data_IF_393905378305
#
_entry.id   IF_393905378305
#
_cell.length_a   1.000
_cell.length_b   1.000
_cell.length_c   1.000
_cell.angle_alpha   90.00
_cell.angle_beta   90.00
_cell.angle_gamma   90.00
#
_symmetry.space_group_name_H-M   'P 1'
#
loop_
_entity.id
_entity.type
_entity.pdbx_description
1 polymer ?
#
# COMPACT_ATOMS: atom_id res chain seq x y z
N UNK A 1 -10.29 -20.52 -26.19
CA UNK A 1 -11.55 -19.85 -25.47
C UNK A 1 -11.66 -18.38 -25.10
N UNK A 2 -12.56 -17.55 -24.48
CA UNK A 2 -12.25 -16.54 -25.05
C UNK A 2 -12.70 -16.18 -23.31
N UNK A 3 -11.57 -15.09 -22.89
CA UNK A 3 -11.36 -14.27 -21.46
C UNK A 3 -11.85 -12.95 -21.71
N UNK A 4 -13.21 -12.88 -21.06
CA UNK A 4 -13.73 -11.24 -21.17
C UNK A 4 -12.89 -10.36 -20.11
N UNK A 5 -12.46 -10.18 -19.11
CA UNK A 5 -11.70 -9.78 -18.39
C UNK A 5 -10.33 -10.48 -17.53
N UNK A 6 -9.17 -10.00 -17.57
CA UNK A 6 -8.06 -10.24 -16.90
C UNK A 6 -8.23 -9.40 -15.77
N UNK A 7 -7.37 -9.78 -14.41
CA UNK A 7 -7.02 -8.89 -13.37
C UNK A 7 -5.16 -9.13 -13.15
N UNK A 8 -4.57 -8.39 -13.58
CA UNK A 8 -3.13 -8.32 -13.41
C UNK A 8 -2.89 -8.26 -11.81
N UNK A 9 -2.32 -8.89 -11.06
CA UNK A 9 -2.57 -8.61 -9.21
C UNK A 9 -0.44 -8.80 -9.68
N UNK A 10 -0.02 -7.76 -9.39
CA UNK A 10 1.18 -7.66 -8.85
C UNK A 10 1.37 -8.34 -7.41
N UNK A 11 2.36 -9.07 -7.51
CA UNK A 11 2.91 -9.44 -5.78
C UNK A 11 4.00 -9.67 -5.94
N UNK A 12 4.96 -9.17 -7.04
CA UNK A 12 6.27 -9.47 -7.35
C UNK A 12 7.27 -8.72 -6.10
N UNK A 13 8.36 -9.09 -5.75
CA UNK A 13 9.39 -8.18 -5.23
C UNK A 13 9.69 -6.70 -5.51
N UNK A 14 9.37 -6.15 -4.19
CA UNK A 14 10.03 -4.42 -4.31
C UNK A 14 10.75 -4.06 -5.31
N UNK A 15 10.07 -3.13 -6.30
CA UNK A 15 11.66 -2.55 -7.17
C UNK A 15 12.11 -1.53 -6.26
N UNK A 16 13.65 -0.84 -6.95
CA UNK A 16 14.05 0.19 -6.76
C UNK A 16 13.15 1.60 -6.39
N UNK A 17 13.71 2.54 -5.95
CA UNK A 17 12.81 3.82 -6.27
C UNK A 17 13.31 4.05 -7.37
N UNK A 18 12.02 4.72 -8.46
CA UNK A 18 12.44 5.32 -9.79
C UNK A 18 11.93 6.62 -9.83
N UNK A 19 13.04 7.80 -10.42
CA UNK A 19 12.62 8.99 -10.46
C UNK A 19 11.92 9.63 -11.37
N UNK A 20 11.43 9.84 -10.66
CA UNK A 20 10.24 10.53 -11.75
C UNK A 20 10.01 11.72 -12.24
N UNK A 21 10.17 11.71 -13.93
CA UNK A 21 10.07 13.56 -14.52
C UNK A 21 8.98 13.72 -14.46
N UNK A 22 9.07 15.32 -14.17
CA UNK A 22 8.27 16.60 -13.86
C UNK A 22 6.91 16.13 -14.77
N UNK A 23 7.35 15.82 -16.14
CA UNK A 23 5.93 15.81 -17.19
C UNK A 23 5.40 14.04 -16.72
N UNK A 24 6.49 13.39 -15.87
CA UNK A 24 5.51 11.88 -15.89
C UNK A 24 4.62 12.21 -14.13
N UNK A 25 5.05 13.24 -13.66
CA UNK A 25 4.09 13.45 -12.41
C UNK A 25 3.00 14.81 -13.20
N UNK A 26 2.89 15.48 -13.74
CA UNK A 26 1.88 15.88 -14.25
C UNK A 26 0.99 15.45 -15.60
N UNK A 27 1.11 13.89 -15.73
CA UNK A 27 0.57 13.39 -16.53
C UNK A 27 0.77 13.22 -17.99
N UNK A 28 1.79 13.46 -18.44
CA UNK A 28 2.07 13.62 -19.76
C UNK A 28 1.73 11.68 -20.35
N UNK A 29 1.41 11.97 -21.65
CA UNK A 29 1.37 10.71 -22.29
C UNK A 29 2.33 9.78 -22.51
N UNK A 30 2.12 8.61 -21.49
CA UNK A 30 2.98 7.52 -21.78
C UNK A 30 3.47 6.69 -23.03
N UNK A 31 2.59 6.78 -24.16
CA UNK A 31 2.97 6.50 -25.72
C UNK A 31 3.80 6.96 -26.42
N UNK A 32 4.13 8.32 -26.44
CA UNK A 32 5.21 8.44 -27.18
C UNK A 32 6.86 8.03 -27.13
N UNK A 33 7.03 7.96 -25.27
CA UNK A 33 8.10 7.30 -24.23
C UNK A 33 8.05 6.09 -24.57
N UNK A 34 7.06 5.40 -24.52
CA UNK A 34 7.27 3.62 -25.00
C UNK A 34 7.63 3.67 -26.40
N UNK A 35 7.31 4.48 -27.25
CA UNK A 35 7.23 4.41 -28.96
C UNK A 35 8.92 4.57 -29.02
N UNK A 36 9.61 5.30 -28.31
CA UNK A 36 10.76 6.22 -28.32
C UNK A 36 12.18 4.49 -27.70
N UNK A 37 11.62 3.51 -27.08
CA UNK A 37 12.22 2.64 -26.86
C UNK A 37 13.17 3.02 -25.67
N UNK A 38 13.70 1.83 -25.24
CA UNK A 38 15.08 2.36 -24.21
C UNK A 38 15.20 1.17 -23.03
N UNK A 39 16.34 0.88 -22.22
CA UNK A 39 16.38 0.48 -21.17
C UNK A 39 16.00 1.20 -20.56
N UNK A 40 14.99 0.95 -19.06
CA UNK A 40 15.33 1.84 -17.84
C UNK A 40 14.54 3.00 -18.22
N UNK A 41 13.69 3.05 -19.27
CA UNK A 41 12.59 3.92 -19.31
C UNK A 41 11.50 4.41 -18.19
N UNK A 42 11.03 2.86 -17.70
CA UNK A 42 10.00 3.13 -16.84
C UNK A 42 10.11 1.62 -16.13
N UNK A 43 9.35 1.49 -14.71
CA UNK A 43 9.60 0.55 -13.72
C UNK A 43 8.55 -1.32 -14.08
N UNK A 44 9.19 -1.88 -14.25
CA UNK A 44 8.69 -3.21 -14.65
C UNK A 44 6.95 -3.39 -14.74
N UNK A 45 7.12 -2.53 -12.71
CA UNK A 45 5.37 -2.78 -12.41
C UNK A 45 5.00 -1.79 -12.94
N UNK A 46 5.14 -0.80 -13.99
CA UNK A 46 4.43 0.16 -14.36
C UNK A 46 4.22 -0.38 -16.15
N UNK A 47 4.90 -0.75 -16.91
CA UNK A 47 5.07 -0.84 -18.05
C UNK A 47 4.14 -2.53 -17.65
N UNK A 48 3.64 -3.33 -16.91
CA UNK A 48 2.51 -4.29 -16.72
C UNK A 48 1.20 -3.78 -16.59
N UNK A 49 1.23 -2.55 -15.94
CA UNK A 49 0.22 -1.84 -15.40
C UNK A 49 0.11 -1.22 -16.86
N UNK A 50 0.73 -0.09 -17.20
CA UNK A 50 0.28 0.13 -18.63
C UNK A 50 -1.00 -1.25 -19.83
N UNK A 51 0.09 -2.33 -20.23
CA UNK A 51 -0.43 -3.46 -21.16
C UNK A 51 -1.71 -3.89 -20.35
N UNK A 52 -1.59 -3.82 -19.43
CA UNK A 52 -3.27 -4.15 -18.83
C UNK A 52 -3.96 -3.43 -18.89
N UNK A 53 -4.20 -2.40 -18.66
CA UNK A 53 -5.21 -0.68 -18.59
C UNK A 53 -5.18 -0.59 -20.17
N UNK A 54 -4.28 -0.49 -21.07
CA UNK A 54 -4.37 -0.20 -22.45
C UNK A 54 -5.44 -1.14 -23.26
N UNK A 55 -5.67 -2.44 -22.66
CA UNK A 55 -6.28 -3.56 -22.78
C UNK A 55 -7.73 -3.53 -22.17
N UNK A 56 -7.80 -2.81 -21.38
CA UNK A 56 -9.25 -2.57 -20.96
C UNK A 56 -9.36 -3.77 -19.58
N UNK A 57 -7.91 -4.24 -18.98
CA UNK A 57 -7.81 -5.15 -18.07
C UNK A 57 -7.32 -4.22 -16.70
N UNK A 58 -7.49 -5.05 -15.69
CA UNK A 58 -7.29 -4.52 -14.72
C UNK A 58 -6.52 -4.61 -13.96
N UNK A 59 -5.77 -3.88 -12.81
CA UNK A 59 -4.12 -3.78 -12.61
C UNK A 59 -4.72 -3.36 -10.98
N UNK A 60 -3.83 -4.49 -10.44
CA UNK A 60 -4.15 -4.69 -8.53
C UNK A 60 -2.44 -4.56 -8.58
N UNK A 61 -2.31 -3.84 -7.38
CA UNK A 61 -0.60 -3.29 -7.05
C UNK A 61 -0.58 -3.68 -6.02
N UNK A 62 -0.33 -4.74 -5.40
CA UNK A 62 0.24 -5.18 -3.68
C UNK A 62 1.54 -5.14 -3.61
N UNK A 63 2.06 -4.23 -4.21
CA UNK A 63 3.62 -4.08 -3.90
C UNK A 63 3.55 -2.53 -3.38
N UNK A 64 4.92 -2.21 -2.76
CA UNK A 64 5.11 -0.55 -2.90
C UNK A 64 5.74 0.07 -4.56
N UNK A 65 5.91 -0.77 -5.23
CA UNK A 65 6.82 -0.62 -6.40
C UNK A 65 5.63 0.49 -6.91
N UNK A 66 5.95 1.47 -8.22
CA UNK A 66 5.32 2.66 -8.77
C UNK A 66 4.28 1.60 -9.38
N UNK A 67 4.30 0.91 -10.07
CA UNK A 67 2.82 0.04 -10.51
C UNK A 67 1.78 1.09 -11.59
N UNK A 68 0.69 1.77 -11.33
CA UNK A 68 -0.27 2.31 -11.81
C UNK A 68 -0.29 3.55 -10.77
N UNK A 69 0.74 4.09 -10.28
CA UNK A 69 0.61 5.32 -9.39
C UNK A 69 0.87 6.61 -10.60
N UNK A 70 1.02 6.54 -11.97
CA UNK A 70 1.21 7.81 -12.61
C UNK A 70 -0.43 8.42 -13.07
N UNK A 71 -0.32 9.55 -13.04
CA UNK A 71 -1.88 10.84 -13.50
C UNK A 71 -2.36 9.92 -14.97
N UNK A 72 -1.65 9.56 -16.06
CA UNK A 72 -1.61 9.35 -17.11
C UNK A 72 -2.34 7.48 -17.01
N UNK A 73 -1.71 6.70 -15.95
CA UNK A 73 -2.62 5.62 -16.11
C UNK A 73 -3.84 5.53 -15.40
N UNK A 74 -4.27 6.09 -14.44
CA UNK A 74 -5.76 6.80 -13.93
C UNK A 74 -6.32 7.04 -15.46
N UNK A 75 -5.58 8.21 -15.98
CA UNK A 75 -6.84 8.54 -16.81
C UNK A 75 -6.89 6.98 -18.01
N UNK A 76 -5.72 6.23 -18.62
CA UNK A 76 -6.46 5.20 -19.32
C UNK A 76 -7.22 4.44 -18.48
N UNK A 77 -6.78 4.38 -17.29
CA UNK A 77 -8.39 3.42 -16.52
C UNK A 77 -9.73 3.66 -17.09
N UNK A 78 -9.70 5.38 -16.78
CA UNK A 78 -11.07 5.71 -16.93
C UNK A 78 -11.56 5.61 -18.34
N UNK A 79 -10.69 6.30 -19.50
CA UNK A 79 -11.05 5.56 -20.77
C UNK A 79 -11.61 4.69 -21.32
N UNK A 80 -10.25 3.42 -20.92
CA UNK A 80 -10.43 1.91 -21.30
C UNK A 80 -11.82 0.74 -20.19
N UNK A 81 -12.37 1.61 -19.46
CA UNK A 81 -12.63 1.03 -18.65
C UNK A 81 -12.17 -0.08 -17.44
N UNK A 82 -10.71 0.22 -17.50
CA UNK A 82 -10.38 -0.80 -16.54
C UNK A 82 -10.04 -0.37 -15.07
N UNK A 83 -10.08 -1.13 -14.08
CA UNK A 83 -9.61 -0.83 -12.77
C UNK A 83 -8.49 -0.76 -12.20
N UNK A 84 -8.21 0.10 -11.68
CA UNK A 84 -6.79 -0.25 -10.69
C UNK A 84 -6.91 -0.10 -9.24
N UNK A 85 -6.48 -0.84 -8.19
CA UNK A 85 -6.22 -0.89 -6.65
C UNK A 85 -4.66 -0.40 -5.99
N UNK A 86 -4.46 -0.50 -5.31
CA UNK A 86 -3.21 -0.31 -4.94
C UNK A 86 -2.83 0.81 -4.01
N UNK A 87 -1.54 1.31 -3.34
CA UNK A 87 -0.80 -0.10 -3.32
C UNK A 87 -0.08 -0.12 -2.30
N UNK A 88 0.49 -1.11 -1.78
CA UNK A 88 1.10 -2.04 -0.80
C UNK A 88 0.24 -2.39 0.07
N UNK A 89 0.15 -3.37 0.37
CA UNK A 89 -0.90 -4.33 0.66
C UNK A 89 -0.27 -4.64 2.69
N UNK A 90 -1.45 -4.07 2.79
CA UNK A 90 -1.50 -3.81 4.53
C UNK A 90 -2.26 -5.39 4.98
N UNK A 91 -0.79 -5.81 5.81
CA UNK A 91 -0.61 -7.24 6.29
C UNK A 91 -0.81 -7.27 8.14
N UNK A 92 0.41 -6.92 8.50
CA UNK A 92 0.55 -6.42 9.79
C UNK A 92 0.24 -5.05 10.91
N UNK A 93 2.22 -4.92 10.72
CA UNK A 93 2.28 -3.67 11.67
C UNK A 93 1.71 -2.37 11.16
N UNK A 94 1.95 -2.22 9.88
CA UNK A 94 1.10 -0.56 9.16
C UNK A 94 -0.38 -0.62 9.86
N UNK A 95 -0.82 -1.92 9.24
CA UNK A 95 -1.95 -2.32 9.91
C UNK A 95 -2.58 -1.66 11.48
N UNK A 96 -1.75 -2.11 12.43
CA UNK A 96 -1.20 -1.83 13.53
C UNK A 96 -1.51 -0.44 13.45
N UNK A 97 -0.80 -0.08 13.46
CA UNK A 97 -0.28 1.79 13.33
C UNK A 97 -1.83 2.55 13.13
N UNK A 98 -2.09 2.13 11.85
CA UNK A 98 -3.69 2.44 11.17
C UNK A 98 -5.01 2.37 12.16
N UNK A 99 -5.09 1.58 12.94
CA UNK A 99 -5.74 0.96 14.13
C UNK A 99 -5.87 1.62 15.52
N UNK A 100 -4.28 1.67 15.66
CA UNK A 100 -3.80 2.31 16.98
C UNK A 100 -3.60 3.86 16.99
N UNK A 101 -3.15 4.53 16.11
CA UNK A 101 -2.76 6.09 15.53
C UNK A 101 -4.09 7.15 15.74
N UNK A 102 -5.21 6.70 15.53
CA UNK A 102 -6.56 7.07 15.47
C UNK A 102 -7.22 6.90 17.08
N UNK A 103 -6.82 6.16 17.82
CA UNK A 103 -7.47 5.70 18.77
C UNK A 103 -6.51 7.21 19.82
N UNK A 104 -5.21 7.26 19.77
CA UNK A 104 -4.77 8.36 20.26
C UNK A 104 -4.89 9.62 20.34
N UNK A 105 -5.31 9.76 18.61
CA UNK A 105 -5.88 11.42 18.52
C UNK A 105 -7.47 11.48 18.74
N UNK A 106 -8.19 10.24 18.98
CA UNK A 106 -9.42 10.70 19.42
C UNK A 106 -9.70 10.74 21.07
N UNK A 107 -8.29 10.54 21.66
CA UNK A 107 -8.78 10.29 23.60
C UNK A 107 -7.37 11.57 23.54
N UNK A 108 -7.09 12.25 22.80
CA UNK A 108 -5.82 13.35 23.24
C UNK A 108 -4.86 12.82 23.88
N UNK A 109 -4.56 11.46 23.36
CA UNK A 109 -3.25 11.22 24.05
C UNK A 109 -1.60 11.68 23.36
N UNK A 110 -0.93 12.09 23.37
CA UNK A 110 0.17 12.93 22.62
C UNK A 110 1.28 11.73 22.65
N UNK A 111 1.64 11.21 21.55
CA UNK A 111 2.32 10.23 21.33
C UNK A 111 3.73 11.43 21.00
N UNK A 112 4.52 10.62 21.73
CA UNK A 112 5.95 10.93 21.92
C UNK A 112 6.96 10.58 21.08
N UNK A 113 7.04 9.48 21.24
CA UNK A 113 8.01 8.51 20.17
C UNK A 113 7.20 6.85 19.52
N UNK A 114 7.23 6.75 18.80
CA UNK A 114 6.84 5.49 18.13
C UNK A 114 7.96 4.54 17.34
N UNK A 115 8.23 3.84 18.19
CA UNK A 115 9.66 2.85 17.88
C UNK A 115 9.00 1.22 17.34
N UNK A 116 9.14 0.73 15.97
CA UNK A 116 9.40 -0.49 15.62
C UNK A 116 10.32 -1.22 15.28
N UNK A 117 10.40 -2.35 16.03
CA UNK A 117 11.60 -3.05 15.47
C UNK A 117 10.94 -4.49 14.36
N UNK A 118 11.38 -4.68 13.34
CA UNK A 118 10.97 -6.14 12.25
C UNK A 118 11.89 -6.76 12.28
N UNK A 119 11.89 -8.01 12.35
CA UNK A 119 12.73 -9.49 11.71
C UNK A 119 12.10 -10.41 10.95
N UNK A 120 12.78 -10.94 9.73
CA UNK A 120 11.89 -11.91 8.76
C UNK A 120 12.94 -12.78 8.37
N UNK A 121 12.30 -13.30 7.74
CA UNK A 121 13.65 -14.32 7.14
C UNK A 121 13.38 -14.70 5.31
N UNK A 122 12.24 -14.08 5.00
CA UNK A 122 11.51 -14.14 3.87
C UNK A 122 12.68 -13.43 2.55
N UNK A 123 12.27 -13.57 1.52
CA UNK A 123 12.76 -12.63 0.35
C UNK A 123 12.84 -11.71 0.65
N UNK A 124 11.88 -10.99 0.78
CA UNK A 124 11.64 -9.65 0.89
C UNK A 124 12.56 -9.11 1.72
N UNK A 125 12.89 -9.47 3.01
CA UNK A 125 13.95 -9.42 4.18
C UNK A 125 15.15 -9.09 3.23
N UNK A 126 15.60 -10.17 2.34
CA UNK A 126 16.91 -10.22 2.12
C UNK A 126 16.79 -8.81 1.03
N UNK A 127 16.52 -8.45 0.28
CA UNK A 127 15.97 -7.54 -0.83
C UNK A 127 16.17 -6.28 -0.01
N UNK A 128 15.66 -5.98 1.11
CA UNK A 128 15.56 -5.01 2.53
C UNK A 128 16.63 -4.71 3.06
N UNK A 129 17.46 -5.84 2.92
CA UNK A 129 18.51 -5.86 3.53
C UNK A 129 19.68 -4.53 2.97
N UNK A 130 19.71 -4.49 1.62
CA UNK A 130 20.00 -3.61 0.97
C UNK A 130 19.84 -2.20 1.51
N UNK A 131 20.98 -0.96 1.46
CA UNK A 131 20.07 0.23 2.68
C UNK A 131 19.39 0.86 1.46
N UNK A 132 19.46 0.74 0.09
CA UNK A 132 18.82 1.83 -0.93
C UNK A 132 17.29 1.43 -0.72
N UNK A 133 17.17 -0.28 -0.71
CA UNK A 133 15.52 -0.48 -0.60
C UNK A 133 15.16 -0.05 0.69
N UNK A 134 15.58 -0.17 1.93
CA UNK A 134 15.52 -0.10 2.94
C UNK A 134 14.97 1.53 3.53
N UNK A 135 15.69 2.33 2.84
CA UNK A 135 15.27 3.40 2.81
C UNK A 135 13.92 4.35 2.31
N UNK A 136 13.38 3.32 1.11
CA UNK A 136 12.20 3.94 0.49
C UNK A 136 11.48 3.54 1.62
N UNK A 137 11.29 2.14 2.10
CA UNK A 137 10.52 1.14 2.74
C UNK A 137 10.04 2.05 4.35
N UNK A 138 11.17 2.33 5.03
CA UNK A 138 11.01 3.17 6.42
C UNK A 138 10.58 4.74 6.36
N UNK A 139 10.55 5.18 5.05
CA UNK A 139 10.05 6.50 5.34
C UNK A 139 8.28 6.26 5.29
N UNK A 140 7.99 5.84 4.27
CA UNK A 140 6.21 5.18 3.77
C UNK A 140 5.56 4.79 5.19
N UNK A 141 6.43 4.20 6.30
CA UNK A 141 5.64 3.43 7.30
C UNK A 141 5.15 4.65 8.57
N UNK A 142 6.57 5.75 7.99
CA UNK A 142 6.48 6.88 9.42
C UNK A 142 4.90 7.78 9.22
N UNK A 143 5.14 7.89 7.73
CA UNK A 143 4.11 9.11 6.80
C UNK A 143 2.95 8.60 7.75
N UNK A 144 2.80 7.60 7.59
CA UNK A 144 1.24 7.07 8.32
C UNK A 144 1.12 7.67 9.67
N UNK A 145 1.77 7.61 10.64
CA UNK A 145 1.54 7.99 11.88
C UNK A 145 1.34 9.37 11.99
N UNK A 146 2.16 10.43 11.36
CA UNK A 146 2.44 11.67 11.05
C UNK A 146 0.94 12.40 10.51
N UNK A 147 0.52 11.42 9.42
CA UNK A 147 -0.88 12.13 9.05
C UNK A 147 -2.01 11.82 10.26
N UNK A 148 -2.24 10.84 10.38
CA UNK A 148 -3.27 10.23 11.34
C UNK A 148 -2.98 11.05 12.98
N UNK A 149 -1.93 11.52 12.83
CA UNK A 149 -1.78 12.35 14.35
C UNK A 149 -2.09 13.77 14.23
N UNK A 150 -1.83 14.27 13.07
CA UNK A 150 -1.74 15.92 12.66
C UNK A 150 -0.64 16.38 13.11
N UNK A 151 0.44 15.51 14.06
CA UNK A 151 1.82 16.23 14.61
C UNK A 151 2.94 14.89 13.77
N UNK A 152 4.31 15.25 14.01
CA UNK A 152 5.16 14.34 13.67
C UNK A 152 5.95 13.78 15.00
N UNK A 153 5.69 12.67 15.65
CA UNK A 153 6.54 12.44 16.89
C UNK A 153 7.95 11.92 16.31
N UNK A 154 8.74 11.55 17.99
CA UNK A 154 9.73 10.63 17.31
C UNK A 154 9.91 9.40 16.82
N UNK A 155 9.89 9.16 15.55
CA UNK A 155 9.69 7.54 15.15
C UNK A 155 11.17 7.21 14.72
N UNK A 156 11.19 5.69 14.50
CA UNK A 156 12.24 4.97 14.23
C UNK A 156 11.75 3.69 14.38
N UNK A 157 11.86 2.98 12.38
CA UNK A 157 11.51 1.62 11.89
C UNK A 157 12.92 1.01 11.64
N UNK A 158 13.24 0.00 12.21
CA UNK A 158 14.27 -1.12 11.66
C UNK A 158 13.97 -2.43 11.39
N UNK A 159 14.06 -2.59 10.18
CA UNK A 159 13.81 -4.10 9.41
C UNK A 159 15.34 -5.01 9.21
N UNK A 160 15.50 -6.05 10.29
CA UNK A 160 16.38 -6.69 9.94
C UNK A 160 16.52 -8.29 9.67
N UNK A 161 17.30 -8.77 8.74
CA UNK A 161 17.13 -10.24 8.10
C UNK A 161 17.57 -11.32 8.79
N UNK A 162 16.84 -12.09 9.14
CA UNK A 162 17.07 -13.06 10.15
C UNK A 162 16.91 -14.79 9.07
N UNK A 163 17.94 -15.60 8.44
CA UNK A 163 17.56 -16.32 7.91
C UNK A 163 16.63 -17.61 8.18
N UNK A 164 17.26 -17.80 9.53
CA UNK A 164 16.64 -19.17 9.86
C UNK A 164 15.09 -18.83 10.44
N UNK A 165 14.47 -17.94 10.64
CA UNK A 165 12.89 -17.11 10.50
C UNK A 165 12.05 -17.62 9.38
N UNK A 166 12.53 -18.01 8.11
CA UNK A 166 11.88 -18.36 7.22
C UNK A 166 10.96 -17.12 6.50
N UNK A 167 9.53 -17.62 6.13
CA UNK A 167 8.71 -16.63 5.97
C UNK A 167 8.01 -15.75 7.18
N UNK A 168 8.39 -16.65 8.58
CA UNK A 168 8.08 -15.85 9.45
C UNK A 168 8.46 -14.35 9.84
N UNK A 169 7.79 -13.17 10.19
CA UNK A 169 8.16 -12.10 10.54
C UNK A 169 7.46 -12.15 12.57
N UNK A 170 8.63 -11.04 12.90
CA UNK A 170 8.20 -10.57 14.54
C UNK A 170 8.24 -8.74 14.21
N UNK A 171 7.31 -8.24 14.56
CA UNK A 171 7.23 -6.66 14.60
C UNK A 171 7.17 -6.53 15.97
N UNK A 172 8.01 -6.11 17.08
CA UNK A 172 8.09 -5.35 18.57
C UNK A 172 7.99 -4.01 17.70
N UNK A 173 6.75 -3.14 18.68
CA UNK A 173 6.48 -1.98 19.04
C UNK A 173 6.40 -1.77 20.20
N UNK A 174 7.24 -0.22 20.24
CA UNK A 174 7.00 -0.09 21.94
C UNK A 174 6.65 2.08 21.18
N UNK A 175 5.43 2.13 21.78
CA UNK A 175 4.80 3.75 22.07
C UNK A 175 4.87 4.07 23.21
N UNK A 176 5.45 5.49 23.43
CA UNK A 176 5.84 6.49 24.57
C UNK A 176 4.69 7.57 23.92
N UNK A 177 3.85 7.67 25.14
CA UNK A 177 2.97 9.00 24.95
C UNK A 177 2.20 9.53 26.24
N UNK A 178 1.85 10.78 26.11
CA UNK A 178 1.71 11.26 27.09
C UNK A 178 -0.10 11.60 27.75
N UNK A 179 -0.28 11.50 28.82
CA UNK A 179 -1.98 11.55 29.10
C UNK A 179 -2.27 13.23 29.63
N UNK A 180 -3.48 12.81 30.68
CA UNK A 180 -3.37 14.01 31.57
C UNK A 180 -2.46 14.69 32.60
N UNK A 181 -2.45 15.33 32.65
CA UNK A 181 -1.06 15.87 33.08
C UNK A 181 0.20 15.74 33.15
N UNK A 182 0.51 15.68 31.95
CA UNK A 182 1.73 15.18 31.56
C UNK A 182 2.03 13.41 31.60
N UNK A 183 1.03 12.99 32.31
CA UNK A 183 1.27 11.47 32.62
C UNK A 183 1.98 10.56 31.91
N UNK A 184 3.45 10.26 31.61
CA UNK A 184 3.88 9.47 30.46
C UNK A 184 3.34 7.74 30.78
N UNK A 185 3.11 7.82 29.89
CA UNK A 185 2.46 6.15 29.66
C UNK A 185 3.40 5.23 28.35
N UNK A 186 3.21 3.98 28.24
CA UNK A 186 3.97 2.99 27.49
C UNK A 186 2.73 1.82 26.84
N UNK A 187 2.24 2.30 25.67
CA UNK A 187 2.01 1.09 24.65
C UNK A 187 3.00 0.16 24.30
N UNK A 188 2.81 -1.41 24.58
CA UNK A 188 4.02 -2.48 24.10
C UNK A 188 3.22 -2.89 23.12
N UNK A 189 3.37 -3.91 22.24
CA UNK A 189 2.70 -4.76 21.13
C UNK A 189 3.79 -5.69 20.65
N UNK A 190 3.81 -7.03 20.34
CA UNK A 190 4.49 -7.50 19.72
C UNK A 190 3.10 -8.73 18.39
N UNK A 191 3.33 -8.02 16.92
CA UNK A 191 2.75 -8.77 16.19
C UNK A 191 3.51 -10.10 15.28
N UNK A 192 3.47 -11.05 15.45
CA UNK A 192 3.81 -12.01 15.20
C UNK A 192 3.65 -13.17 14.16
N UNK A 193 3.62 -13.07 12.74
CA UNK A 193 2.73 -14.00 11.69
C UNK A 193 3.82 -14.14 10.40
N UNK A 194 3.35 -14.52 9.63
CA UNK A 194 3.62 -15.19 8.18
C UNK A 194 2.94 -14.12 7.16
N UNK A 195 3.94 -13.15 6.69
CA UNK A 195 2.90 -11.79 6.27
C UNK A 195 2.52 -12.73 4.65
N UNK A 196 2.90 -13.51 4.18
CA UNK A 196 2.31 -14.44 3.14
C UNK A 196 1.53 -15.11 3.12
N UNK A 197 0.93 -15.47 4.07
CA UNK A 197 -0.35 -16.32 4.61
C UNK A 197 -1.40 -15.44 4.88
N UNK A 198 -0.80 -13.98 5.75
CA UNK A 198 -1.62 -13.05 5.47
C UNK A 198 -2.10 -12.40 4.13
N UNK A 199 -0.87 -12.34 3.26
CA UNK A 199 -1.07 -11.59 1.75
C UNK A 199 -1.99 -12.38 1.15
N UNK A 200 -1.99 -13.82 1.53
CA UNK A 200 -3.02 -14.67 -0.07
C UNK A 200 -4.13 -14.19 0.18
N UNK A 201 -4.77 -13.97 1.01
CA UNK A 201 -6.54 -13.97 1.41
C UNK A 201 -6.67 -12.77 0.92
N UNK A 202 -6.21 -11.57 0.87
CA UNK A 202 -6.00 -10.22 0.75
C UNK A 202 -6.06 -10.17 -0.52
N UNK A 203 -5.17 -10.69 -1.51
CA UNK A 203 -5.16 -10.65 -2.36
C UNK A 203 -6.19 -11.32 -3.16
N UNK A 204 -6.55 -12.59 -2.85
CA UNK A 204 -7.82 -13.16 -3.63
C UNK A 204 -9.15 -12.58 -3.15
N UNK A 205 -9.24 -11.67 -2.59
CA UNK A 205 -10.18 -10.59 -2.01
C UNK A 205 -10.36 -9.58 -2.63
N UNK A 206 -9.21 -9.02 -3.05
CA UNK A 206 -8.50 -8.27 -4.13
C UNK A 206 -9.36 -8.17 -5.44
N UNK A 207 -9.24 -9.39 -5.74
CA UNK A 207 -9.34 -10.51 -7.59
C UNK A 207 -10.70 -10.08 -7.53
N UNK A 208 -11.26 -10.82 -6.41
CA UNK A 208 -12.58 -11.26 -6.51
C UNK A 208 -13.70 -9.54 -6.29
N UNK A 209 -13.53 -8.77 -5.62
CA UNK A 209 -14.03 -7.26 -5.71
C UNK A 209 -13.62 -6.40 -6.65
N UNK A 210 -12.68 -6.27 -7.11
CA UNK A 210 -12.26 -6.09 -8.66
C UNK A 210 -13.01 -6.63 -9.85
N UNK A 211 -13.12 -8.03 -9.63
CA UNK A 211 -13.61 -8.69 -10.65
C UNK A 211 -15.74 -8.15 -10.82
N UNK A 212 -16.09 -8.52 -9.34
CA UNK A 212 -17.17 -7.79 -9.00
C UNK A 212 -17.55 -6.58 -9.88
N UNK A 213 -16.69 -5.65 -9.47
CA UNK A 213 -17.00 -4.43 -9.70
C UNK A 213 -16.80 -4.03 -11.17
N UNK A 214 -16.37 -4.73 -11.72
CA UNK A 214 -16.06 -4.71 -13.21
C UNK A 214 -17.07 -4.86 -13.72
N UNK A 215 -17.59 -6.09 -13.85
CA UNK A 215 -19.13 -6.92 -13.94
C UNK A 215 -20.09 -5.61 -14.08
N UNK A 216 -19.93 -4.77 -12.97
CA UNK A 216 -21.14 -3.58 -12.88
C UNK A 216 -20.76 -2.46 -13.83
N UNK A 217 -19.66 -2.13 -14.18
CA UNK A 217 -19.36 -1.68 -15.28
C UNK A 217 -18.67 -0.25 -14.27
N UNK A 218 -18.06 -0.60 -13.36
CA UNK A 218 -17.04 0.12 -12.70
C UNK A 218 -15.83 0.66 -13.66
N UNK A 219 -14.95 1.63 -13.49
CA UNK A 219 -13.81 1.75 -13.92
C UNK A 219 -13.17 3.15 -13.07
N UNK A 220 -11.81 2.98 -13.28
CA UNK A 220 -10.68 3.94 -12.64
C UNK A 220 -10.20 3.52 -11.27
N UNK A 221 -9.86 4.21 -10.19
CA UNK A 221 -9.36 3.76 -9.32
C UNK A 221 -10.53 3.32 -8.37
N UNK A 222 -10.04 2.28 -7.40
CA UNK A 222 -11.02 1.89 -6.36
C UNK A 222 -10.71 2.43 -5.21
N UNK A 223 -11.38 3.38 -4.89
CA UNK A 223 -11.08 3.77 -3.35
C UNK A 223 -11.52 3.16 -2.56
N UNK A 224 -13.17 2.35 -2.96
CA UNK A 224 -13.26 1.96 -1.78
C UNK A 224 -12.59 0.90 -0.86
N UNK A 225 -11.34 0.26 -2.09
CA UNK A 225 -10.49 -1.02 -1.16
C UNK A 225 -9.43 -0.14 -0.56
N UNK A 226 -9.47 1.40 -0.22
CA UNK A 226 -8.33 1.68 0.72
C UNK A 226 -7.81 0.85 1.70
N UNK A 227 -8.86 -0.02 2.33
CA UNK A 227 -8.48 -0.57 4.18
C UNK A 227 -7.23 -1.74 3.27
N UNK A 228 -7.40 -1.99 2.40
CA UNK A 228 -6.12 -3.22 1.98
C UNK A 228 -4.70 -2.82 2.25
N UNK A 229 -4.34 -1.35 1.87
CA UNK A 229 -3.75 -0.62 0.96
C UNK A 229 -2.35 0.23 2.37
N UNK A 230 -1.42 0.31 2.21
CA UNK A 230 -0.85 0.98 3.14
C UNK A 230 -0.44 2.76 2.43
N UNK A 231 -0.72 2.05 1.17
CA UNK A 231 -0.65 4.06 0.36
C UNK A 231 -1.78 3.63 -0.66
N UNK A 232 -3.04 3.80 0.05
CA UNK A 232 -3.94 3.33 -0.94
C UNK A 232 -4.25 4.76 -2.37
N UNK A 233 -4.20 4.04 -3.71
CA UNK A 233 -4.28 5.15 -5.09
C UNK A 233 -5.52 6.23 -4.23
N UNK A 234 -5.25 7.42 -4.67
CA UNK A 234 -6.26 8.74 -4.73
C UNK A 234 -6.93 8.78 -3.22
N UNK A 235 -6.71 8.21 -2.39
CA UNK A 235 -7.19 8.45 -1.00
C UNK A 235 -6.04 8.92 0.02
N UNK A 236 -6.48 9.80 0.77
CA UNK A 236 -5.15 10.49 1.47
C UNK A 236 -5.39 10.26 2.96
N UNK A 237 -6.84 9.42 3.25
CA UNK A 237 -7.15 9.39 4.58
C UNK A 237 -6.75 7.98 5.27
N UNK A 238 -5.67 7.74 6.29
CA UNK A 238 -4.54 6.70 6.65
C UNK A 238 -5.57 5.78 7.79
N UNK A 239 -6.80 6.49 8.31
CA UNK A 239 -7.21 5.89 9.85
C UNK A 239 -8.49 4.53 8.63
N UNK A 240 -7.68 3.47 9.76
CA UNK A 240 -8.45 2.03 8.94
C UNK A 240 -9.77 2.31 9.09
N UNK A 241 -9.91 2.59 10.14
CA UNK A 241 -12.08 2.71 10.20
C UNK A 241 -12.51 3.29 9.47
N UNK A 242 -11.86 4.72 9.02
CA UNK A 242 -12.77 5.22 7.81
C UNK A 242 -12.24 4.59 6.61
N UNK A 243 -10.96 4.30 6.38
CA UNK A 243 -11.25 3.63 5.24
C UNK A 243 -12.13 1.76 5.11
N UNK A 244 -12.17 1.48 6.01
CA UNK A 244 -12.84 0.37 6.43
C UNK A 244 -14.63 0.90 6.11
N UNK A 245 -14.89 1.79 6.39
CA UNK A 245 -16.30 2.75 5.92
C UNK A 245 -16.76 2.48 4.85
N UNK A 246 -15.76 3.03 3.97
CA UNK A 246 -15.56 3.40 2.26
C UNK A 246 -16.48 2.08 2.14
N UNK A 247 -15.47 0.79 2.51
CA UNK A 247 -15.99 -0.56 1.83
C UNK A 247 -17.24 -0.94 1.77
N UNK A 248 -17.62 -0.46 3.56
CA UNK A 248 -18.80 -1.17 3.77
C UNK A 248 -20.29 -0.55 3.02
N UNK A 249 -19.64 0.69 2.75
CA UNK A 249 -20.49 1.46 2.29
C UNK A 249 -20.89 1.69 0.80
N UNK A 250 -19.54 1.07 0.35
CA UNK A 250 -19.69 0.45 -1.21
C UNK A 250 -20.77 -0.72 -1.02
N UNK A 251 -20.13 -1.71 0.07
CA UNK A 251 -21.48 -2.73 -0.05
C UNK A 251 -23.04 -2.46 0.14
N UNK A 252 -23.13 -1.50 0.79
CA UNK A 252 -24.51 -1.24 1.21
C UNK A 252 -25.22 -0.75 0.15
N UNK A 253 -24.59 0.26 -1.17
CA UNK A 253 -25.13 0.44 -1.78
C UNK A 253 -24.84 -0.37 -3.04
N UNK A 254 -24.42 -1.57 -3.03
CA UNK A 254 -24.30 -2.58 -3.89
C UNK A 254 -25.74 -3.66 -4.06
N UNK A 255 -25.99 -3.51 -2.43
CA UNK A 255 -27.29 -4.32 -2.31
C UNK A 255 -28.63 -3.78 -2.56
N UNK A 256 -28.62 -2.19 -2.68
CA UNK A 256 -29.67 -1.49 -2.72
C UNK A 256 -30.27 -1.55 -4.38
#
# INVERSE_FOLDING_TARGET
EGVDHLIVLNVASTEPPFPLSRDLEDGADLEPLLKQGGPDLLPSSTLYAYAALRGGHSYVNFTPSLGASLPALFALAEQTGALIAGKDGKTGETLMKTVLAPMFAARNLEVQSWVGHNIFGNRDGLILDDPANKEAKVGTKDRVVHQILGYKPSTLVTIEYIPDMGDWKTAWDHIHFRGFLDLPMTLQFTWQGCDSLLAAPLAIDLARLVDFEKRRGGRGVQRHLASFFKSPERVDDHDFFRQFTMLIDYVGRVKS
#
